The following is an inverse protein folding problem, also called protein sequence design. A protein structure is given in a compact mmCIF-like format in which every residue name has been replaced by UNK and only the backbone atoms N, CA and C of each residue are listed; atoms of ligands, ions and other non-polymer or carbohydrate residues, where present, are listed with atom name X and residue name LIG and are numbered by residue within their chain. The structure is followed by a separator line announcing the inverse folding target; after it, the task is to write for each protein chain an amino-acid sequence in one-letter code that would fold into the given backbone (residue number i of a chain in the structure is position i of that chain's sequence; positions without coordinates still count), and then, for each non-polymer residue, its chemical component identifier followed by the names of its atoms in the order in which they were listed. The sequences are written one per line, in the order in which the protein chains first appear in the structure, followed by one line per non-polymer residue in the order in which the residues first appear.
data_IF_579519751908
#
_entry.id   IF_579519751908
#
_cell.length_a   1.000
_cell.length_b   1.000
_cell.length_c   1.000
_cell.angle_alpha   90.00
_cell.angle_beta   90.00
_cell.angle_gamma   90.00
#
_symmetry.space_group_name_H-M   'P 1'
#
loop_
_entity.id
_entity.type
_entity.pdbx_description
1 polymer ?
#
# COMPACT_ATOMS: atom_id res chain seq x y z
N UNK A 1 35.85 8.68 29.57
CA UNK A 1 35.63 10.37 30.36
C UNK A 1 34.15 10.29 29.94
N UNK A 2 33.12 10.17 30.57
CA UNK A 2 32.10 11.03 30.06
C UNK A 2 32.26 12.41 31.04
N UNK A 3 31.86 13.32 29.74
CA UNK A 3 31.69 14.80 30.02
C UNK A 3 31.04 15.00 30.69
N UNK A 4 30.98 15.72 32.35
CA UNK A 4 30.67 16.37 33.09
C UNK A 4 29.50 17.25 32.76
N UNK A 5 30.10 18.18 31.41
CA UNK A 5 28.90 19.24 30.82
C UNK A 5 27.93 18.79 30.37
N UNK A 6 26.66 20.14 30.54
CA UNK A 6 25.09 19.71 30.34
C UNK A 6 25.54 19.45 28.80
N UNK A 7 24.62 18.52 28.05
CA UNK A 7 24.44 18.49 26.85
C UNK A 7 23.42 20.21 26.21
N UNK A 8 23.62 20.54 25.54
CA UNK A 8 22.61 22.17 24.93
C UNK A 8 21.31 21.88 24.95
N UNK A 9 20.89 20.02 24.93
CA UNK A 9 19.49 19.62 24.53
C UNK A 9 18.76 19.38 25.33
N UNK A 10 19.35 19.44 26.71
CA UNK A 10 18.87 19.55 28.03
C UNK A 10 18.71 20.79 28.77
N UNK A 11 17.01 21.02 28.81
CA UNK A 11 16.92 21.66 30.11
C UNK A 11 16.49 21.34 31.58
N UNK A 12 16.63 22.14 32.76
CA UNK A 12 16.13 21.67 33.55
C UNK A 12 15.18 22.24 34.69
N UNK A 13 13.78 22.21 34.90
CA UNK A 13 13.09 23.04 35.15
C UNK A 13 13.09 24.14 36.41
N UNK A 14 14.56 23.91 36.78
CA UNK A 14 14.94 23.94 38.12
C UNK A 14 16.11 25.07 37.54
N UNK A 15 16.05 26.44 37.59
CA UNK A 15 16.35 27.68 37.73
C UNK A 15 18.27 27.66 38.53
N UNK A 16 19.05 26.63 37.94
CA UNK A 16 20.22 26.44 37.95
C UNK A 16 21.10 27.82 37.46
N UNK A 17 21.11 28.73 37.87
CA UNK A 17 22.24 29.70 37.29
C UNK A 17 23.73 29.41 36.73
N UNK A 18 23.38 28.24 37.01
CA UNK A 18 25.17 27.58 36.76
C UNK A 18 25.00 26.35 35.70
N UNK A 19 25.48 26.58 34.29
CA UNK A 19 25.56 25.12 33.56
C UNK A 19 26.45 23.80 34.12
N UNK A 20 27.16 23.99 34.89
CA UNK A 20 28.42 23.48 35.51
C UNK A 20 28.24 23.26 36.84
N UNK A 21 27.15 23.98 37.22
CA UNK A 21 26.52 23.35 39.03
C UNK A 21 25.57 22.52 39.16
N UNK A 22 26.44 21.35 39.45
CA UNK A 22 25.70 20.17 40.02
C UNK A 22 24.57 20.77 40.75
N UNK A 23 22.99 19.96 40.66
CA UNK A 23 22.16 20.52 41.68
C UNK A 23 22.57 19.91 42.76
N UNK A 24 22.89 20.77 43.74
CA UNK A 24 23.40 20.05 45.44
C UNK A 24 22.66 20.00 45.99
N UNK A 25 21.35 18.95 46.34
CA UNK A 25 20.42 18.63 47.52
C UNK A 25 21.21 18.27 48.84
N UNK A 26 21.01 19.40 49.99
CA UNK A 26 21.65 19.16 51.01
C UNK A 26 21.52 18.36 51.86
N UNK A 27 20.38 17.53 51.78
CA UNK A 27 20.23 16.27 52.71
C UNK A 27 18.91 15.65 52.25
N UNK A 28 19.21 14.33 52.00
CA UNK A 28 17.99 13.75 51.41
C UNK A 28 17.63 12.27 52.45
N UNK A 29 16.80 12.39 53.64
CA UNK A 29 16.59 11.09 54.21
C UNK A 29 16.20 9.99 54.22
N UNK A 30 16.32 8.97 54.58
CA UNK A 30 16.39 7.40 54.03
C UNK A 30 14.33 7.48 54.14
N UNK A 31 14.04 7.31 52.66
CA UNK A 31 12.68 6.91 52.51
C UNK A 31 11.85 8.00 51.78
N UNK A 32 12.57 8.83 51.43
CA UNK A 32 12.24 10.17 50.93
C UNK A 32 12.62 10.11 49.27
N UNK A 33 11.76 10.30 48.51
CA UNK A 33 11.97 10.29 46.38
C UNK A 33 12.60 11.80 46.61
N UNK A 34 13.88 11.94 45.24
CA UNK A 34 13.97 13.48 44.31
C UNK A 34 13.15 12.97 43.05
N UNK A 35 12.84 14.04 42.88
CA UNK A 35 12.25 13.87 41.40
C UNK A 35 12.86 15.40 40.61
N UNK A 36 13.77 14.57 39.54
CA UNK A 36 14.06 15.45 38.55
C UNK A 36 13.36 15.77 37.29
N UNK A 37 13.02 16.73 37.01
CA UNK A 37 12.36 17.06 35.43
C UNK A 37 13.39 17.32 34.41
N UNK A 38 13.13 16.88 33.79
CA UNK A 38 14.38 16.92 32.44
C UNK A 38 13.43 17.08 31.23
N UNK A 39 13.44 18.08 30.61
CA UNK A 39 12.40 18.37 29.63
C UNK A 39 13.61 18.37 27.71
N UNK A 40 13.62 17.91 27.06
CA UNK A 40 14.24 17.51 25.97
C UNK A 40 13.95 18.98 24.80
N UNK A 41 14.66 19.43 24.57
CA UNK A 41 14.62 21.04 23.52
C UNK A 41 14.58 19.90 22.26
N UNK A 42 13.66 20.22 21.46
CA UNK A 42 13.22 19.37 20.11
C UNK A 42 13.93 20.42 19.42
N UNK A 43 14.40 21.65 19.56
CA UNK A 43 14.69 22.59 18.64
C UNK A 43 16.23 22.50 18.44
N UNK A 44 16.61 21.82 18.91
CA UNK A 44 18.20 21.84 19.26
C UNK A 44 18.66 20.40 18.94
N UNK A 45 17.75 18.95 18.67
CA UNK A 45 17.96 17.81 18.75
C UNK A 45 18.42 17.48 16.92
N UNK A 46 19.33 17.12 16.92
CA UNK A 46 19.47 16.17 15.29
C UNK A 46 18.91 15.27 15.62
N UNK A 47 18.67 14.61 13.95
CA UNK A 47 18.25 13.33 13.81
C UNK A 47 18.55 12.33 14.22
N UNK A 48 18.42 11.54 15.19
CA UNK A 48 18.91 10.27 15.49
C UNK A 48 18.69 10.00 16.95
N UNK A 49 20.01 8.79 17.19
CA UNK A 49 19.38 7.93 18.29
C UNK A 49 20.84 9.08 19.48
N UNK A 50 20.47 9.84 20.87
CA UNK A 50 21.10 10.29 21.56
C UNK A 50 20.87 9.90 22.58
N UNK A 51 22.47 9.97 23.64
CA UNK A 51 22.21 8.75 24.73
C UNK A 51 22.76 10.10 25.58
N UNK A 52 21.90 10.25 26.38
CA UNK A 52 22.09 11.14 28.05
C UNK A 52 22.78 9.95 29.08
N UNK A 53 23.64 10.47 29.96
CA UNK A 53 23.58 10.01 31.37
C UNK A 53 23.64 10.95 32.67
N UNK A 54 22.57 10.67 33.65
CA UNK A 54 22.51 11.21 34.60
C UNK A 54 23.24 10.80 35.42
N UNK A 55 24.01 11.35 36.57
CA UNK A 55 24.84 10.49 37.53
C UNK A 55 24.51 11.35 38.79
N UNK A 56 24.02 10.97 40.01
CA UNK A 56 24.22 11.15 41.02
C UNK A 56 25.00 10.95 41.56
N UNK A 57 26.04 11.73 42.12
CA UNK A 57 27.45 11.67 42.91
C UNK A 57 26.79 11.89 44.43
N UNK A 58 27.29 11.19 45.31
CA UNK A 58 27.80 11.70 46.56
C UNK A 58 28.80 12.23 47.04
N UNK A 59 28.60 14.06 47.64
CA UNK A 59 29.83 14.42 47.66
C UNK A 59 30.21 14.97 48.71
N UNK A 60 30.07 14.57 50.02
CA UNK A 60 30.54 14.31 51.30
C UNK A 60 30.32 13.05 51.69
N UNK A 61 31.47 12.04 51.55
CA UNK A 61 31.13 10.71 51.93
C UNK A 61 31.89 11.11 52.96
N UNK A 62 31.18 10.89 53.98
CA UNK A 62 31.20 10.61 55.41
C UNK A 62 31.80 8.99 56.07
N UNK A 63 32.41 8.23 55.25
CA UNK A 63 32.46 6.81 54.85
C UNK A 63 31.86 6.08 55.75
N UNK A 64 30.18 5.99 55.34
CA UNK A 64 29.56 5.31 55.88
C UNK A 64 29.83 3.82 55.83
N UNK A 65 29.82 3.06 56.63
CA UNK A 65 30.34 1.76 57.03
C UNK A 65 29.13 0.79 55.81
N UNK A 66 28.93 0.59 54.58
CA UNK A 66 27.97 0.12 54.05
C UNK A 66 28.09 0.62 52.61
N UNK A 67 28.39 1.75 52.44
CA UNK A 67 28.19 2.71 51.08
C UNK A 67 29.03 1.47 50.27
N UNK A 68 29.39 0.86 49.07
CA UNK A 68 30.47 0.50 48.17
C UNK A 68 30.25 0.92 46.78
N UNK A 69 29.61 1.72 46.17
CA UNK A 69 29.21 2.73 45.22
C UNK A 69 28.68 3.99 45.65
N UNK A 70 29.09 5.32 45.53
CA UNK A 70 28.61 6.66 46.24
C UNK A 70 27.68 6.93 45.42
N UNK A 71 27.67 6.52 43.28
CA UNK A 71 27.15 6.96 42.33
C UNK A 71 25.93 6.25 41.88
N UNK A 72 24.98 6.72 41.46
CA UNK A 72 23.71 5.99 40.90
C UNK A 72 23.84 6.80 39.50
N UNK A 73 23.90 5.74 38.50
CA UNK A 73 24.05 6.23 37.20
C UNK A 73 23.06 5.59 36.37
N UNK A 74 22.06 6.68 35.55
CA UNK A 74 20.81 6.32 34.92
C UNK A 74 21.37 6.93 33.21
N UNK A 75 21.30 6.53 32.76
CA UNK A 75 21.49 6.29 30.83
C UNK A 75 19.69 6.51 30.64
N UNK A 76 19.89 7.65 29.77
CA UNK A 76 18.85 8.65 29.41
C UNK A 76 19.03 8.15 27.88
N UNK A 77 18.37 7.08 27.07
CA UNK A 77 18.19 7.56 25.79
C UNK A 77 17.09 8.25 24.97
N UNK A 78 16.99 8.58 24.22
CA UNK A 78 16.30 9.73 23.40
C UNK A 78 16.75 9.72 22.08
N UNK A 79 15.40 8.81 21.32
CA UNK A 79 15.65 8.75 19.87
C UNK A 79 14.51 9.77 18.93
N UNK A 80 15.07 10.27 18.57
CA UNK A 80 13.89 11.66 17.55
C UNK A 80 14.27 10.78 16.42
N UNK A 81 13.09 10.19 15.98
CA UNK A 81 12.18 9.86 14.59
C UNK A 81 12.63 11.20 13.72
N UNK A 82 12.55 11.00 12.51
CA UNK A 82 12.50 11.98 11.36
C UNK A 82 11.37 12.49 11.15
N UNK A 83 11.22 13.53 10.57
CA UNK A 83 9.51 13.68 9.68
C UNK A 83 8.93 12.41 9.35
N UNK A 84 7.84 12.40 9.52
CA UNK A 84 6.85 11.36 8.67
C UNK A 84 7.02 11.43 7.11
N UNK A 85 7.56 10.24 6.95
CA UNK A 85 7.62 9.43 5.36
C UNK A 85 6.39 9.25 5.04
N UNK A 86 5.58 9.57 3.72
CA UNK A 86 4.18 9.24 3.41
C UNK A 86 4.49 8.21 2.72
N UNK A 87 5.43 8.21 1.78
CA UNK A 87 5.91 7.39 0.11
C UNK A 87 4.56 7.60 -0.84
N UNK A 88 4.04 9.02 -0.94
CA UNK A 88 3.15 9.15 -1.98
C UNK A 88 3.47 8.51 -3.36
N UNK A 89 2.80 7.94 -4.46
CA UNK A 89 2.84 7.54 -5.66
C UNK A 89 3.36 8.47 -6.32
N UNK A 90 3.68 9.88 -6.26
CA UNK A 90 4.53 10.96 -6.95
C UNK A 90 4.18 10.80 -8.19
N UNK A 91 4.98 10.61 -8.64
CA UNK A 91 5.26 10.45 -10.52
C UNK A 91 4.53 9.93 -11.18
N UNK A 92 4.53 8.43 -10.87
CA UNK A 92 3.64 6.96 -11.36
C UNK A 92 2.54 7.38 -11.83
N UNK A 93 1.79 8.32 -10.61
CA UNK A 93 0.09 8.12 -10.92
C UNK A 93 0.21 8.59 -12.38
N UNK A 94 0.83 9.73 -12.44
CA UNK A 94 0.54 10.69 -13.88
C UNK A 94 0.91 9.28 -15.17
N UNK A 95 1.74 8.86 -14.93
CA UNK A 95 2.41 8.01 -16.23
C UNK A 95 1.60 6.61 -16.46
N UNK A 96 0.40 6.05 -14.86
CA UNK A 96 -0.48 5.17 -15.21
C UNK A 96 -1.48 5.81 -15.67
N UNK A 97 -2.44 6.96 -15.24
CA UNK A 97 -3.04 7.81 -16.06
C UNK A 97 -3.46 8.12 -17.40
N UNK A 98 -2.15 8.39 -17.80
CA UNK A 98 -1.56 8.78 -19.66
C UNK A 98 -1.48 7.34 -19.67
N UNK A 99 -1.01 6.06 -19.38
CA UNK A 99 -1.20 4.48 -19.98
C UNK A 99 -2.87 4.35 -20.30
N UNK A 100 -3.02 4.77 -19.49
CA UNK A 100 -5.21 3.97 -19.27
C UNK A 100 -6.01 4.76 -20.38
N UNK A 101 -5.55 5.82 -20.32
CA UNK A 101 -6.17 7.26 -21.54
C UNK A 101 -5.91 6.91 -22.88
N UNK A 102 -4.54 6.48 -22.98
CA UNK A 102 -3.98 6.03 -24.30
C UNK A 102 -4.70 4.91 -24.70
N UNK A 103 -4.80 3.73 -23.56
CA UNK A 103 -5.31 2.19 -24.15
C UNK A 103 -7.38 2.71 -24.29
N UNK A 104 -7.66 3.31 -23.48
CA UNK A 104 -9.05 3.67 -23.92
C UNK A 104 -9.64 4.49 -24.19
N UNK A 105 -8.98 4.94 -25.43
CA UNK A 105 -9.06 6.25 -26.38
C UNK A 105 -8.76 5.32 -27.49
N UNK A 106 -7.78 4.75 -27.33
CA UNK A 106 -7.36 3.32 -29.00
C UNK A 106 -8.34 2.55 -28.48
N UNK A 107 -8.94 1.76 -27.85
CA UNK A 107 -10.24 0.69 -27.71
C UNK A 107 -11.62 0.89 -28.23
N UNK A 108 -11.86 2.83 -27.87
CA UNK A 108 -12.83 3.36 -28.11
C UNK A 108 -12.91 3.59 -29.53
N UNK A 109 -11.74 4.03 -30.11
CA UNK A 109 -11.48 3.99 -31.48
C UNK A 109 -11.53 2.97 -32.38
N UNK A 110 -11.08 1.56 -32.10
CA UNK A 110 -11.21 0.16 -32.15
C UNK A 110 -12.54 -0.04 -32.70
N UNK A 111 -13.32 0.22 -31.44
CA UNK A 111 -14.77 -0.43 -31.41
C UNK A 111 -15.41 0.77 -32.43
N UNK A 112 -15.21 2.00 -32.31
CA UNK A 112 -16.41 2.82 -33.34
C UNK A 112 -15.82 2.55 -34.92
N UNK A 113 -14.36 1.98 -34.83
CA UNK A 113 -14.37 1.78 -36.66
C UNK A 113 -14.33 0.36 -36.83
N UNK A 114 -14.98 -0.61 -36.35
CA UNK A 114 -15.24 -2.06 -36.53
C UNK A 114 -16.62 -1.87 -36.37
N UNK A 115 -17.61 -1.03 -35.98
CA UNK A 115 -19.07 -0.65 -36.05
C UNK A 115 -18.83 0.05 -37.40
N UNK A 116 -18.64 1.22 -38.04
CA UNK A 116 -18.28 1.97 -39.38
C UNK A 116 -18.46 0.73 -40.00
N UNK A 117 -16.84 0.03 -40.27
CA UNK A 117 -16.76 -0.94 -41.13
C UNK A 117 -17.15 -2.23 -40.81
N UNK A 118 -17.95 -2.53 -40.45
CA UNK A 118 -18.76 -4.14 -40.28
C UNK A 118 -19.13 -4.87 -41.60
N UNK A 119 -19.35 -3.90 -42.53
CA UNK A 119 -20.08 -4.30 -43.84
C UNK A 119 -18.88 -4.76 -44.87
N UNK A 120 -17.58 -4.37 -44.05
CA UNK A 120 -17.02 -4.85 -45.14
C UNK A 120 -16.14 -6.24 -45.53
N UNK A 121 -15.76 -6.73 -46.48
CA UNK A 121 -15.22 -8.24 -46.39
C UNK A 121 -14.11 -8.32 -45.35
N UNK A 122 -13.13 -8.06 -45.05
CA UNK A 122 -12.21 -8.13 -43.77
C UNK A 122 -12.95 -8.43 -42.81
N UNK A 123 -13.93 -7.26 -42.74
CA UNK A 123 -14.33 -7.30 -41.26
C UNK A 123 -15.64 -8.09 -40.90
N UNK A 124 -16.05 -8.65 -41.74
CA UNK A 124 -17.27 -9.28 -41.53
C UNK A 124 -16.45 -11.32 -41.45
N UNK A 125 -15.11 -11.03 -42.56
CA UNK A 125 -14.25 -12.32 -42.58
C UNK A 125 -13.93 -12.65 -40.29
N UNK A 126 -13.36 -11.61 -39.87
CA UNK A 126 -13.16 -11.23 -38.67
C UNK A 126 -13.79 -11.93 -37.67
N UNK A 127 -15.10 -11.82 -37.96
CA UNK A 127 -16.25 -11.22 -36.91
C UNK A 127 -16.57 -10.50 -35.89
N UNK A 128 -17.07 -8.89 -36.58
CA UNK A 128 -18.10 -7.99 -36.15
C UNK A 128 -17.84 -8.13 -34.55
N UNK A 129 -18.67 -8.80 -34.10
CA UNK A 129 -19.16 -9.08 -32.69
C UNK A 129 -17.49 -9.80 -31.63
N UNK A 130 -16.95 -10.61 -32.36
CA UNK A 130 -15.48 -11.21 -31.48
C UNK A 130 -14.36 -9.67 -31.56
N UNK A 131 -14.13 -9.06 -32.75
CA UNK A 131 -13.20 -7.63 -32.63
C UNK A 131 -13.98 -6.71 -31.63
N UNK A 132 -15.45 -6.47 -31.46
CA UNK A 132 -15.97 -5.74 -30.02
C UNK A 132 -15.68 -6.10 -29.06
N UNK A 133 -16.49 -7.24 -28.72
CA UNK A 133 -15.88 -8.19 -27.65
C UNK A 133 -14.39 -7.72 -26.56
N UNK A 134 -13.71 -8.51 -27.44
CA UNK A 134 -12.20 -8.15 -27.44
C UNK A 134 -11.51 -6.20 -26.87
N UNK A 135 -11.88 -5.88 -27.82
CA UNK A 135 -11.55 -4.44 -27.56
C UNK A 135 -12.29 -3.64 -26.10
N UNK A 136 -13.40 -4.31 -26.07
CA UNK A 136 -14.56 -3.75 -24.65
C UNK A 136 -13.78 -4.43 -23.40
N UNK A 137 -13.23 -6.07 -23.45
CA UNK A 137 -12.19 -6.36 -22.90
C UNK A 137 -11.24 -5.76 -22.40
N UNK A 138 -10.47 -5.29 -22.99
CA UNK A 138 -9.30 -4.79 -22.90
C UNK A 138 -9.54 -2.92 -22.48
N UNK A 139 -10.61 -2.50 -23.05
CA UNK A 139 -11.22 -1.09 -22.72
C UNK A 139 -11.36 -1.58 -20.99
N UNK A 140 -11.98 -2.29 -20.39
CA UNK A 140 -12.44 -2.30 -18.93
C UNK A 140 -11.26 -2.83 -18.28
N UNK A 141 -9.92 -3.83 -18.51
CA UNK A 141 -9.14 -4.00 -18.37
C UNK A 141 -8.22 -2.86 -18.01
N UNK A 142 -7.68 -2.00 -19.08
CA UNK A 142 -7.44 -0.80 -18.91
C UNK A 142 -7.61 0.70 -18.39
N UNK A 143 -9.52 0.32 -17.55
CA UNK A 143 -9.53 0.80 -16.70
C UNK A 143 -9.09 0.33 -15.09
N UNK A 144 -8.78 -0.28 -15.37
CA UNK A 144 -7.99 -1.10 -14.20
C UNK A 144 -7.43 0.04 -13.38
N UNK A 145 -6.10 0.80 -14.08
CA UNK A 145 -4.91 1.52 -13.84
C UNK A 145 -5.33 2.97 -13.12
N UNK A 146 -6.76 3.19 -13.51
CA UNK A 146 -7.58 4.49 -12.76
C UNK A 146 -7.44 4.48 -11.16
N UNK A 147 -7.70 2.94 -10.33
CA UNK A 147 -7.99 3.00 -9.22
C UNK A 147 -6.78 2.87 -8.84
N UNK A 148 -5.85 1.50 -9.31
CA UNK A 148 -4.40 2.17 -8.92
C UNK A 148 -3.78 2.96 -9.11
N UNK A 149 -4.39 4.10 -9.29
CA UNK A 149 -3.41 5.42 -9.50
C UNK A 149 -3.73 6.25 -8.43
N UNK A 150 -4.69 6.02 -7.96
CA UNK A 150 -5.20 6.57 -6.73
C UNK A 150 -4.54 6.23 -5.15
N UNK A 151 -4.69 7.63 -4.30
CA UNK A 151 -3.56 7.75 -2.94
C UNK A 151 -4.14 8.23 -2.27
N UNK A 152 -3.81 8.22 -1.09
CA UNK A 152 -4.56 9.06 0.62
C UNK A 152 -4.50 10.64 0.09
N UNK A 153 -3.18 11.00 -0.77
CA UNK A 153 -3.20 12.22 -0.91
C UNK A 153 -3.75 13.07 -1.70
N UNK A 154 -4.59 12.19 -2.65
CA UNK A 154 -5.76 13.34 -3.35
C UNK A 154 -6.84 12.78 -3.33
N UNK A 155 -7.69 11.53 -2.79
CA UNK A 155 -8.34 11.03 -1.97
C UNK A 155 -8.74 10.69 -0.67
N UNK A 156 -9.94 10.41 -0.30
CA UNK A 156 -9.90 9.80 1.36
C UNK A 156 -9.82 8.24 1.21
N UNK A 157 -9.63 8.09 2.61
CA UNK A 157 -8.99 6.95 2.95
C UNK A 157 -10.32 5.88 2.78
N UNK A 158 -11.63 5.93 2.39
CA UNK A 158 -12.67 5.25 2.26
C UNK A 158 -12.82 5.39 0.57
N UNK A 159 -12.66 6.12 -0.59
CA UNK A 159 -12.26 6.17 -1.87
C UNK A 159 -10.96 5.13 -1.50
N UNK A 160 -10.13 5.41 -1.28
CA UNK A 160 -9.00 4.70 -1.86
C UNK A 160 -9.36 3.03 -1.50
N UNK A 161 -10.27 2.36 -0.60
CA UNK A 161 -10.76 1.49 0.22
C UNK A 161 -11.72 0.97 -1.53
N UNK A 162 -12.41 2.00 -1.78
CA UNK A 162 -13.43 1.88 -2.90
C UNK A 162 -12.44 1.21 -4.07
N UNK A 163 -10.87 2.16 -4.56
CA UNK A 163 -10.50 1.97 -5.34
C UNK A 163 -9.32 0.08 -5.64
N UNK A 164 -9.12 0.36 -4.34
CA UNK A 164 -8.31 -1.14 -3.72
C UNK A 164 -9.18 -2.79 -4.54
N UNK A 165 -10.29 -1.87 -4.20
CA UNK A 165 -11.91 -3.03 -4.56
C UNK A 165 -12.05 -2.94 -5.97
N UNK A 166 -12.54 -1.95 -6.32
CA UNK A 166 -12.43 -2.06 -8.26
C UNK A 166 -10.91 -2.56 -8.86
N UNK A 167 -10.06 -2.23 -8.18
CA UNK A 167 -8.71 -2.54 -9.15
C UNK A 167 -8.76 -4.79 -9.84
N UNK A 168 -9.21 -5.29 -8.73
CA UNK A 168 -9.05 -6.34 -9.04
C UNK A 168 -10.60 -6.84 -9.63
N UNK A 169 -11.57 -5.85 -9.92
CA UNK A 169 -12.70 -6.57 -10.17
C UNK A 169 -12.36 -6.26 -11.92
N UNK A 170 -12.36 -5.08 -11.95
CA UNK A 170 -12.04 -4.31 -13.22
C UNK A 170 -10.83 -5.31 -14.27
N UNK A 171 -9.89 -5.41 -13.43
CA UNK A 171 -8.61 -6.33 -14.41
C UNK A 171 -9.14 -7.60 -14.56
N UNK A 172 -9.86 -8.31 -13.78
CA UNK A 172 -10.35 -10.00 -13.91
C UNK A 172 -11.48 -10.36 -14.95
N UNK A 173 -12.81 -9.23 -14.52
CA UNK A 173 -13.74 -9.01 -15.43
C UNK A 173 -13.04 -8.77 -16.80
N UNK A 174 -12.37 -7.68 -17.18
CA UNK A 174 -11.45 -7.32 -18.33
C UNK A 174 -10.58 -8.41 -18.92
N UNK A 175 -10.24 -8.93 -18.03
CA UNK A 175 -9.35 -10.08 -18.44
C UNK A 175 -10.23 -11.43 -18.90
N UNK A 176 -11.15 -12.38 -18.55
CA UNK A 176 -12.25 -12.44 -18.86
C UNK A 176 -13.08 -12.68 -19.79
N UNK A 177 -13.64 -11.34 -20.20
CA UNK A 177 -13.82 -10.89 -21.60
C UNK A 177 -13.27 -11.27 -22.73
N UNK A 178 -11.71 -10.88 -22.50
CA UNK A 178 -11.20 -11.31 -23.52
C UNK A 178 -9.91 -12.65 -23.93
N UNK A 179 -10.72 -13.07 -22.94
CA UNK A 179 -9.80 -14.45 -22.78
C UNK A 179 -10.93 -15.53 -23.96
N UNK A 180 -12.43 -15.02 -23.11
CA UNK A 180 -13.36 -15.99 -23.38
C UNK A 180 -13.54 -15.78 -25.08
N UNK A 181 -13.51 -14.50 -25.90
CA UNK A 181 -13.64 -14.31 -26.84
C UNK A 181 -12.44 -14.98 -27.84
N UNK A 182 -11.20 -14.78 -27.40
CA UNK A 182 -9.74 -15.63 -27.89
C UNK A 182 -10.36 -17.46 -27.98
N UNK A 183 -10.77 -17.71 -26.80
CA UNK A 183 -11.31 -19.37 -26.68
C UNK A 183 -12.06 -19.66 -27.88
N UNK A 184 -13.43 -18.91 -27.67
CA UNK A 184 -14.22 -19.07 -28.35
C UNK A 184 -14.24 -18.80 -30.52
N UNK A 185 -12.81 -17.84 -30.43
CA UNK A 185 -12.22 -18.14 -31.62
C UNK A 185 -11.55 -19.64 -32.11
N UNK A 186 -10.79 -19.59 -30.93
CA UNK A 186 -10.00 -20.90 -31.35
C UNK A 186 -10.92 -21.61 -31.66
N UNK A 187 -11.78 -22.36 -30.60
CA UNK A 187 -12.73 -23.51 -30.79
C UNK A 187 -13.15 -23.49 -31.76
N UNK A 188 -14.02 -22.78 -32.61
CA UNK A 188 -14.58 -22.25 -33.88
C UNK A 188 -13.13 -22.69 -35.03
N UNK A 189 -12.55 -22.77 -35.04
CA UNK A 189 -11.14 -22.59 -35.43
C UNK A 189 -10.96 -24.60 -35.77
N UNK A 190 -10.71 -24.99 -34.46
CA UNK A 190 -10.81 -26.20 -34.30
C UNK A 190 -12.01 -27.37 -34.47
N UNK A 191 -12.72 -26.38 -34.67
CA UNK A 191 -14.01 -27.42 -34.70
C UNK A 191 -14.32 -27.44 -36.83
N UNK A 192 -13.65 -25.93 -37.39
CA UNK A 192 -13.74 -25.92 -38.76
C UNK A 192 -12.19 -27.34 -39.43
N UNK A 193 -11.57 -27.13 -38.43
CA UNK A 193 -10.44 -27.99 -39.36
C UNK A 193 -10.96 -29.32 -38.87
N UNK A 194 -11.94 -29.80 -37.83
CA UNK A 194 -11.96 -31.31 -38.00
C UNK A 194 -13.04 -31.57 -38.86
N UNK A 195 -13.69 -30.50 -39.24
CA UNK A 195 -15.02 -30.76 -39.91
C UNK A 195 -14.91 -31.03 -41.12
N UNK A 196 -13.60 -30.07 -41.69
CA UNK A 196 -12.70 -30.60 -43.35
C UNK A 196 -11.94 -31.48 -42.96
N UNK A 197 -11.82 -32.14 -42.37
CA UNK A 197 -10.69 -33.35 -42.04
C UNK A 197 -11.44 -34.67 -42.32
N UNK A 198 -13.19 -34.79 -41.48
CA UNK A 198 -13.95 -35.77 -41.40
C UNK A 198 -14.69 -36.00 -42.44
N UNK A 199 -14.75 -35.09 -43.51
CA UNK A 199 -15.19 -35.13 -44.93
C UNK A 199 -17.03 -34.83 -44.42
N UNK A 200 -17.23 -34.23 -43.27
CA UNK A 200 -18.97 -33.98 -43.31
C UNK A 200 -19.31 -32.55 -43.16
N UNK A 201 -20.36 -32.51 -43.80
CA UNK A 201 -21.08 -31.44 -44.21
C UNK A 201 -20.83 -29.74 -43.58
N UNK A 202 -20.47 -29.10 -44.13
CA UNK A 202 -20.11 -27.56 -43.45
C UNK A 202 -21.23 -26.90 -42.24
N UNK A 203 -20.52 -27.61 -41.42
CA UNK A 203 -21.16 -26.76 -40.15
C UNK A 203 -21.33 -25.71 -39.77
N UNK A 204 -22.35 -24.72 -40.79
CA UNK A 204 -22.30 -23.22 -40.33
C UNK A 204 -22.78 -22.94 -38.88
N UNK A 205 -21.28 -22.67 -38.23
CA UNK A 205 -21.56 -22.31 -36.80
C UNK A 205 -21.76 -20.75 -36.74
N UNK A 206 -22.85 -20.26 -36.22
CA UNK A 206 -23.30 -18.80 -35.52
C UNK A 206 -22.62 -18.04 -34.97
N UNK A 207 -22.55 -17.11 -35.28
CA UNK A 207 -21.79 -15.99 -34.87
C UNK A 207 -21.85 -15.75 -33.32
N UNK A 208 -23.64 -16.01 -32.47
CA UNK A 208 -24.18 -15.99 -31.70
C UNK A 208 -23.75 -17.44 -30.92
N UNK A 209 -23.25 -18.23 -31.15
CA UNK A 209 -22.47 -19.13 -30.47
C UNK A 209 -21.64 -19.00 -29.09
N UNK A 210 -20.85 -17.62 -29.42
CA UNK A 210 -19.57 -17.75 -29.33
C UNK A 210 -20.19 -16.53 -27.36
N UNK A 211 -21.54 -16.21 -27.56
CA UNK A 211 -22.19 -15.45 -26.04
C UNK A 211 -22.38 -16.92 -25.33
N UNK A 212 -22.68 -17.97 -25.97
CA UNK A 212 -22.70 -18.73 -24.65
C UNK A 212 -21.95 -19.24 -23.81
N UNK A 213 -20.73 -19.93 -24.42
CA UNK A 213 -19.28 -20.14 -23.44
C UNK A 213 -18.68 -18.70 -22.91
N UNK A 214 -18.76 -17.21 -23.35
CA UNK A 214 -18.87 -15.86 -22.82
C UNK A 214 -19.76 -16.13 -21.26
N UNK A 215 -20.93 -15.90 -21.42
CA UNK A 215 -21.96 -15.49 -20.74
C UNK A 215 -21.49 -16.57 -19.45
N UNK A 216 -20.90 -18.35 -19.28
CA UNK A 216 -21.03 -19.11 -18.21
C UNK A 216 -19.26 -18.55 -18.05
N UNK A 217 -18.33 -18.48 -18.25
CA UNK A 217 -17.01 -18.47 -17.73
C UNK A 217 -17.11 -16.87 -17.55
N UNK A 218 -17.89 -15.69 -17.54
CA UNK A 218 -17.95 -14.71 -17.40
C UNK A 218 -18.96 -14.27 -15.71
N UNK A 219 -20.09 -15.30 -15.76
CA UNK A 219 -20.85 -15.55 -14.33
C UNK A 219 -19.85 -16.27 -13.33
N UNK A 220 -19.60 -17.59 -13.81
CA UNK A 220 -18.39 -17.69 -12.71
C UNK A 220 -17.43 -17.26 -12.29
N UNK A 221 -16.79 -16.17 -13.11
CA UNK A 221 -15.89 -15.35 -12.45
C UNK A 221 -16.68 -13.88 -11.56
N UNK A 222 -17.48 -13.81 -12.14
CA UNK A 222 -18.42 -12.89 -11.49
C UNK A 222 -19.05 -13.30 -10.18
N UNK A 223 -19.18 -14.44 -10.06
CA UNK A 223 -19.59 -14.99 -8.56
C UNK A 223 -18.59 -15.23 -8.21
N UNK A 224 -17.45 -16.02 -8.58
CA UNK A 224 -16.10 -15.83 -7.92
C UNK A 224 -15.86 -14.57 -6.83
N UNK A 225 -15.53 -14.10 -7.69
CA UNK A 225 -14.93 -12.11 -7.52
C UNK A 225 -16.56 -11.71 -6.30
N UNK A 226 -17.84 -12.01 -6.74
CA UNK A 226 -18.44 -11.59 -5.71
C UNK A 226 -18.58 -12.50 -3.96
N UNK A 227 -18.59 -13.49 -4.33
CA UNK A 227 -18.06 -14.49 -3.22
C UNK A 227 -16.43 -14.02 -2.76
N UNK A 228 -15.30 -13.62 -3.32
CA UNK A 228 -14.63 -13.17 -2.63
C UNK A 228 -14.73 -11.95 -1.60
N UNK A 229 -15.85 -11.28 -2.59
CA UNK A 229 -15.85 -9.49 -1.59
C UNK A 229 -16.38 -9.62 -0.64
N UNK A 230 -17.11 -10.37 -0.50
CA UNK A 230 -18.93 -10.74 0.77
C UNK A 230 -17.77 -11.37 1.51
N UNK A 231 -16.53 -12.25 1.65
CA UNK A 231 -16.11 -13.22 2.61
C UNK A 231 -14.60 -12.06 2.77
N UNK A 232 -14.00 -11.54 2.34
CA UNK A 232 -12.98 -10.89 2.81
C UNK A 232 -12.70 -9.59 1.55
N UNK A 233 -13.60 -8.45 1.95
CA UNK A 233 -13.25 -7.25 1.15
C UNK A 233 -12.01 -6.62 1.61
N UNK A 234 -11.46 -6.00 0.33
CA UNK A 234 -9.89 -5.10 0.80
C UNK A 234 -10.22 -3.52 1.67
N UNK A 235 -9.36 -3.40 2.13
CA UNK A 235 -9.41 -2.03 2.64
C UNK A 235 -7.84 -1.56 2.48
N UNK A 236 -8.18 -0.11 2.41
CA UNK A 236 -6.73 0.55 2.13
C UNK A 236 -6.44 0.94 3.29
N UNK A 237 -4.95 0.56 3.62
CA UNK A 237 -4.48 0.92 5.01
C UNK A 237 -2.74 1.29 4.99
N UNK A 238 -2.05 1.80 6.16
CA UNK A 238 -0.75 2.54 5.77
C UNK A 238 0.19 1.35 6.54
N UNK A 239 1.01 1.05 5.86
CA UNK A 239 2.11 0.19 7.14
C UNK A 239 3.32 0.67 6.91
N UNK A 240 3.76 0.54 8.30
CA UNK A 240 4.57 0.73 8.57
C UNK A 240 6.10 0.06 8.16
N UNK A 241 7.33 0.37 7.85
CA UNK A 241 8.34 0.27 7.16
C UNK A 241 9.34 -0.59 8.42
N UNK A 242 9.80 -1.84 8.00
CA UNK A 242 10.39 -2.52 9.07
C UNK A 242 11.68 -2.12 9.96
N UNK A 243 11.55 -1.32 10.81
CA UNK A 243 12.55 -0.50 12.04
C UNK A 243 12.26 0.86 11.75
N UNK A 244 11.69 1.37 10.65
CA UNK A 244 11.52 2.48 10.35
C UNK A 244 9.71 3.52 11.30
N UNK A 245 9.23 3.29 12.08
CA UNK A 245 7.93 4.00 12.41
C UNK A 245 7.54 5.16 11.78
N UNK A 246 8.44 6.28 11.40
CA UNK A 246 8.01 7.13 10.40
C UNK A 246 8.01 7.30 9.05
N UNK A 247 8.03 5.84 8.30
CA UNK A 247 8.76 5.64 6.85
C UNK A 247 7.07 4.96 6.81
N UNK A 248 6.28 4.75 6.00
CA UNK A 248 4.96 4.43 6.17
C UNK A 248 4.52 4.59 4.68
N UNK A 249 3.74 3.36 3.88
CA UNK A 249 3.34 3.42 2.83
C UNK A 249 2.15 2.65 2.41
N UNK A 250 1.39 2.85 2.09
CA UNK A 250 -0.02 2.78 1.62
C UNK A 250 -0.61 0.75 0.87
N UNK A 251 -1.07 0.51 1.23
CA UNK A 251 -1.23 -0.84 0.79
C UNK A 251 -2.83 -1.64 0.38
N UNK A 252 -3.57 -2.00 -0.05
CA UNK A 252 -4.76 -2.73 0.25
C UNK A 252 -4.67 -4.53 0.39
N UNK A 253 -5.37 -4.45 1.91
CA UNK A 253 -5.30 -5.61 2.77
C UNK A 253 -6.36 -5.89 2.81
N UNK A 254 -6.88 -7.41 3.01
CA UNK A 254 -7.95 -8.17 3.67
C UNK A 254 -7.98 -7.74 4.83
N UNK A 255 -8.96 -8.01 5.68
CA UNK A 255 -9.04 -7.92 7.08
C UNK A 255 -8.83 -8.88 7.52
N UNK A 256 -7.41 -8.97 8.61
CA UNK A 256 -6.94 -9.86 9.60
C UNK A 256 -7.99 -10.56 10.25
N UNK A 257 -8.72 -11.55 9.80
CA UNK A 257 -9.72 -12.11 10.70
C UNK A 257 -9.02 -12.55 11.87
N UNK A 258 -9.36 -12.47 13.57
CA UNK A 258 -9.11 -12.92 14.89
C UNK A 258 -8.09 -14.05 14.65
N UNK A 259 -6.72 -13.66 14.13
CA UNK A 259 -5.74 -15.08 14.06
C UNK A 259 -4.30 -14.35 13.61
N UNK A 260 -3.98 -12.93 14.12
CA UNK A 260 -2.84 -12.15 15.07
C UNK A 260 -2.89 -12.09 16.71
N UNK A 261 -3.11 -13.29 17.36
CA UNK A 261 -2.50 -13.85 18.50
C UNK A 261 -1.60 -15.01 18.25
N UNK A 262 0.01 -14.72 18.12
CA UNK A 262 0.41 -16.24 18.27
C UNK A 262 2.16 -15.05 18.26
#
# INVERSE_FOLDING_TARGET
IVSRVRPEWVSVAQDISDPDAAAVWENVPPGQSIQLYVTPNPGKLEEGSTTGSVVFGVLNDEQFPGCQRPDANFKVLARLDPPQDLNPLGSLRYIGWVLSSVVILTAMSFIGWVFFNRNTRIVKILQPLFLVMLSLGVLVMGSALIPLGFDDEIISVQACSSACMAFPWLLSMGFTMAMSALFAKLWRLNKLVDGTVSGVRRIKVEEKDVLGPFLVLFSINFVALLVWTLVDPLHWERNETAGQPWNTFGSCRAEDGPMSLA
#
